data_IF_641517620303
#
_entry.id   IF_641517620303
#
_cell.length_a   1.000
_cell.length_b   1.000
_cell.length_c   1.000
_cell.angle_alpha   90.00
_cell.angle_beta   90.00
_cell.angle_gamma   90.00
#
_symmetry.space_group_name_H-M   'P 1'
#
loop_
_entity.id
_entity.type
_entity.pdbx_description
1 polymer ?
#
# COMPACT_ATOMS: atom_id res chain seq x y z
N UNK A 1 24.86 -14.93 23.88
CA UNK A 1 23.83 -14.63 22.49
C UNK A 1 24.40 -13.37 22.09
N UNK A 2 25.07 -12.98 21.15
CA UNK A 2 25.01 -11.43 20.56
C UNK A 2 24.03 -11.22 20.73
N UNK A 3 23.63 -9.98 21.42
CA UNK A 3 22.64 -9.20 21.12
C UNK A 3 22.99 -8.01 19.77
N UNK A 4 23.00 -8.57 18.31
CA UNK A 4 23.39 -7.99 17.20
C UNK A 4 22.31 -6.89 17.01
N UNK A 5 22.80 -5.50 17.16
CA UNK A 5 22.06 -4.58 16.75
C UNK A 5 21.24 -4.44 15.78
N UNK A 6 20.20 -4.14 15.50
CA UNK A 6 19.57 -4.05 13.98
C UNK A 6 20.52 -3.30 13.12
N UNK A 7 20.39 -4.02 12.16
CA UNK A 7 21.77 -3.73 11.16
C UNK A 7 21.03 -2.06 10.42
N UNK A 8 19.47 -2.04 10.41
CA UNK A 8 18.95 -0.86 9.90
C UNK A 8 19.25 0.33 10.53
N UNK A 9 19.18 -0.20 11.90
CA UNK A 9 19.27 0.65 13.27
C UNK A 9 20.75 1.26 13.27
N UNK A 10 22.02 0.62 13.50
CA UNK A 10 23.13 0.98 13.13
C UNK A 10 23.58 1.67 12.12
N UNK A 11 22.90 1.79 10.76
CA UNK A 11 22.93 2.69 9.66
C UNK A 11 22.04 4.34 9.56
N UNK A 12 21.19 4.03 10.89
CA UNK A 12 20.45 4.77 11.03
C UNK A 12 18.85 5.19 10.05
N UNK A 13 18.68 3.94 9.74
CA UNK A 13 17.81 3.90 8.49
C UNK A 13 16.61 2.79 9.22
N UNK A 14 15.49 3.09 8.10
CA UNK A 14 14.56 2.18 8.97
C UNK A 14 14.18 0.70 7.56
N UNK A 15 13.69 -0.29 8.26
CA UNK A 15 14.06 -1.55 7.25
C UNK A 15 13.69 -1.31 5.87
N UNK A 16 14.26 -1.76 4.90
CA UNK A 16 14.14 -1.28 3.49
C UNK A 16 15.10 -2.37 2.94
N UNK A 17 14.92 -2.75 1.51
CA UNK A 17 14.99 -3.54 0.77
C UNK A 17 15.74 -2.60 -0.19
N UNK A 18 15.58 -1.28 -0.47
CA UNK A 18 16.21 -0.56 -1.45
C UNK A 18 18.10 -0.23 -1.11
N UNK A 19 18.91 -1.08 -2.06
CA UNK A 19 20.30 -1.22 -1.69
C UNK A 19 20.65 0.08 -1.96
N UNK A 20 20.25 1.38 -2.94
CA UNK A 20 20.80 2.28 -3.68
C UNK A 20 20.79 3.34 -1.94
N UNK A 21 19.66 3.01 -0.87
CA UNK A 21 19.32 3.58 -0.12
C UNK A 21 20.38 3.09 1.47
N UNK A 22 20.79 2.29 1.12
CA UNK A 22 21.61 1.36 1.96
C UNK A 22 23.19 2.23 1.72
N UNK A 23 23.60 1.85 0.53
CA UNK A 23 24.74 2.35 0.11
C UNK A 23 24.26 4.40 0.76
N UNK A 24 24.12 4.77 0.43
CA UNK A 24 23.89 6.28 0.94
C UNK A 24 24.23 6.48 2.45
N UNK A 25 23.29 5.64 3.19
CA UNK A 25 22.96 5.80 4.03
C UNK A 25 24.90 5.59 4.97
N UNK A 26 24.97 4.77 4.21
CA UNK A 26 26.56 3.92 4.93
C UNK A 26 27.86 5.54 4.73
N UNK A 27 27.72 5.62 3.12
CA UNK A 27 29.16 6.97 2.94
C UNK A 27 28.61 7.65 3.94
N UNK A 28 27.25 8.46 4.15
CA UNK A 28 26.73 9.03 5.37
C UNK A 28 26.93 8.91 6.21
N UNK A 29 27.15 7.85 7.27
CA UNK A 29 27.50 7.79 8.26
C UNK A 29 28.84 7.50 8.54
N UNK A 30 30.12 6.66 7.45
CA UNK A 30 31.21 7.03 7.10
C UNK A 30 31.95 8.00 7.48
N UNK A 31 31.21 9.49 6.90
CA UNK A 31 32.17 10.80 6.66
C UNK A 31 31.96 11.43 8.24
N UNK A 32 30.86 10.74 9.15
CA UNK A 32 30.66 10.77 10.39
C UNK A 32 31.51 10.12 11.81
N UNK A 33 31.70 9.01 11.48
CA UNK A 33 32.81 7.91 11.62
C UNK A 33 34.17 8.02 10.83
N UNK A 34 35.26 8.66 10.81
CA UNK A 34 36.47 8.19 10.10
C UNK A 34 37.14 7.36 10.95
N UNK A 35 37.65 6.48 10.02
CA UNK A 35 38.22 5.08 10.84
C UNK A 35 39.40 5.37 12.02
N UNK A 36 39.95 7.11 11.67
CA UNK A 36 41.45 7.30 12.63
C UNK A 36 41.10 8.25 13.84
N UNK A 37 39.36 8.64 13.71
CA UNK A 37 39.14 9.27 14.79
C UNK A 37 37.67 8.06 16.05
N UNK A 38 37.25 7.76 14.89
CA UNK A 38 35.98 6.04 16.00
C UNK A 38 36.52 5.00 15.24
N UNK A 39 37.26 4.03 15.69
CA UNK A 39 37.54 2.53 15.15
C UNK A 39 36.66 2.16 15.57
N UNK A 40 35.71 2.13 16.66
CA UNK A 40 34.88 1.05 16.80
C UNK A 40 33.71 1.44 16.13
N UNK A 41 33.32 2.70 15.71
CA UNK A 41 32.04 3.16 15.25
C UNK A 41 31.79 3.16 13.98
N UNK A 42 33.32 2.80 13.15
CA UNK A 42 33.16 2.72 12.02
C UNK A 42 33.57 0.98 12.02
N UNK A 43 33.85 0.28 12.60
CA UNK A 43 33.72 -1.41 12.65
C UNK A 43 32.12 -1.48 12.97
N UNK A 44 31.56 -0.88 13.86
CA UNK A 44 30.05 -1.24 14.18
C UNK A 44 28.88 -0.92 12.75
N UNK A 45 29.21 -0.03 12.11
CA UNK A 45 28.60 1.04 10.35
C UNK A 45 29.03 -0.45 9.22
N UNK A 46 30.48 -0.89 9.37
CA UNK A 46 31.29 -1.96 8.40
C UNK A 46 30.28 -3.20 8.91
N UNK A 47 30.44 -4.08 10.17
CA UNK A 47 29.70 -5.26 10.00
C UNK A 47 28.49 -4.93 9.90
N UNK A 48 27.24 -3.93 9.91
CA UNK A 48 26.30 -3.52 9.52
C UNK A 48 26.03 -3.88 7.68
N UNK A 49 26.64 -3.04 7.27
CA UNK A 49 26.40 -3.00 5.62
C UNK A 49 27.04 -4.12 5.17
N UNK A 50 28.17 -4.61 5.64
CA UNK A 50 28.27 -6.10 5.36
C UNK A 50 27.47 -7.00 5.75
N UNK A 51 26.67 -7.07 6.85
CA UNK A 51 25.60 -7.91 6.89
C UNK A 51 24.26 -7.71 6.08
N UNK A 52 23.79 -6.61 5.31
CA UNK A 52 23.16 -6.30 4.45
C UNK A 52 23.62 -6.86 2.59
N UNK A 53 24.60 -6.43 2.65
CA UNK A 53 25.23 -7.07 1.17
C UNK A 53 25.62 -8.57 1.12
N UNK A 54 25.53 -8.95 2.07
CA UNK A 54 25.62 -10.29 1.88
C UNK A 54 24.89 -10.76 0.83
N UNK A 55 24.88 -12.12 0.24
CA UNK A 55 23.73 -12.93 -0.78
C UNK A 55 22.75 -13.16 0.65
N UNK A 56 21.41 -12.62 0.22
CA UNK A 56 20.22 -13.43 1.28
C UNK A 56 19.87 -11.99 2.32
N UNK A 57 21.07 -11.62 2.42
CA UNK A 57 21.53 -10.85 4.23
C UNK A 57 19.94 -9.77 4.07
N UNK A 58 20.00 -9.18 3.21
CA UNK A 58 19.28 -7.52 3.35
C UNK A 58 18.10 -8.48 3.14
N UNK A 59 17.28 -9.67 2.48
CA UNK A 59 15.90 -10.07 2.96
C UNK A 59 15.84 -10.88 4.42
N UNK A 60 16.75 -11.65 4.41
CA UNK A 60 16.82 -12.00 6.05
C UNK A 60 16.63 -10.79 6.98
N UNK A 61 17.20 -9.56 6.92
CA UNK A 61 17.81 -8.70 8.01
C UNK A 61 16.10 -7.62 7.64
N UNK A 62 16.13 -7.69 6.60
CA UNK A 62 14.38 -7.07 6.31
C UNK A 62 13.01 -7.44 7.25
N UNK A 63 12.75 -8.90 7.11
CA UNK A 63 12.36 -9.97 7.59
C UNK A 63 12.10 -10.18 9.00
N UNK A 64 13.52 -10.04 9.67
CA UNK A 64 13.52 -10.11 10.64
C UNK A 64 13.37 -8.86 11.58
N UNK A 65 13.42 -7.53 10.94
CA UNK A 65 13.52 -5.86 11.32
C UNK A 65 11.71 -5.91 11.94
N UNK A 66 11.27 -5.48 13.12
CA UNK A 66 10.19 -4.89 13.62
C UNK A 66 9.56 -4.69 12.39
N UNK A 67 8.96 -4.99 11.99
CA UNK A 67 7.38 -4.68 11.18
C UNK A 67 6.96 -3.54 11.55
N UNK A 68 6.84 -2.17 11.25
CA UNK A 68 5.93 -1.04 11.72
C UNK A 68 4.22 -1.15 11.06
N UNK A 69 3.86 -2.51 11.20
CA UNK A 69 2.30 -2.69 10.82
C UNK A 69 1.69 -1.14 11.02
N UNK A 70 1.27 -0.25 11.92
CA UNK A 70 0.96 0.66 11.65
C UNK A 70 1.29 1.94 10.62
N UNK A 71 2.52 1.90 10.22
CA UNK A 71 2.98 2.70 9.09
C UNK A 71 2.65 1.61 7.74
N UNK A 72 2.73 1.10 7.88
CA UNK A 72 2.56 0.20 6.73
C UNK A 72 0.83 -0.57 6.35
N UNK A 73 0.13 -0.20 7.48
CA UNK A 73 -1.44 -0.29 7.30
C UNK A 73 -1.99 1.39 7.00
N UNK A 74 -1.11 2.23 6.98
CA UNK A 74 -1.49 3.73 6.91
C UNK A 74 -1.52 3.65 5.50
N UNK A 75 0.11 3.25 4.77
CA UNK A 75 0.69 3.59 3.57
C UNK A 75 -0.28 2.76 2.81
N UNK A 76 -0.52 1.27 2.85
CA UNK A 76 -1.77 0.58 1.96
C UNK A 76 -3.05 1.29 2.05
N UNK A 77 -3.17 1.67 3.32
CA UNK A 77 -5.18 2.28 3.27
C UNK A 77 -5.11 3.85 1.97
N UNK A 78 -3.94 4.30 2.01
CA UNK A 78 -3.44 5.62 1.29
C UNK A 78 -3.51 5.30 -0.04
N UNK A 79 -3.09 4.23 -0.33
CA UNK A 79 -2.40 3.96 -1.84
C UNK A 79 -3.68 3.42 -2.47
N UNK A 80 -4.67 2.68 -1.86
CA UNK A 80 -6.14 1.72 -2.23
C UNK A 80 -7.03 2.27 -1.88
N UNK A 81 -7.36 3.19 -1.07
CA UNK A 81 -8.86 4.19 -0.47
C UNK A 81 -9.68 4.88 -2.08
N UNK A 82 -8.82 5.36 -2.74
CA UNK A 82 -9.26 5.81 -3.92
C UNK A 82 -10.04 4.74 -4.80
N UNK A 83 -9.13 3.53 -4.52
CA UNK A 83 -9.66 2.77 -5.92
C UNK A 83 -10.97 2.03 -5.31
N UNK A 84 -11.03 1.41 -4.05
CA UNK A 84 -11.68 0.77 -3.71
C UNK A 84 -13.24 1.61 -3.36
N UNK A 85 -12.84 3.08 -3.23
CA UNK A 85 -14.12 3.77 -2.74
C UNK A 85 -14.75 4.31 -4.49
N UNK A 86 -13.60 4.51 -5.38
CA UNK A 86 -14.50 4.06 -6.92
C UNK A 86 -14.62 2.88 -7.13
N UNK A 87 -14.59 1.53 -7.25
CA UNK A 87 -15.21 0.65 -6.82
C UNK A 87 -16.50 0.17 -6.47
N UNK A 88 -16.37 0.84 -4.76
CA UNK A 88 -17.68 0.65 -4.10
C UNK A 88 -18.59 1.41 -5.23
N UNK A 89 -18.65 2.68 -5.26
CA UNK A 89 -19.53 3.71 -6.01
C UNK A 89 -19.96 2.96 -7.56
N UNK A 90 -19.25 2.61 -8.06
CA UNK A 90 -19.52 1.62 -9.31
C UNK A 90 -20.36 0.54 -8.62
N UNK A 91 -20.09 -0.21 -8.40
CA UNK A 91 -21.26 -1.47 -7.52
C UNK A 91 -21.92 -1.35 -7.10
N UNK A 92 -22.33 0.18 -6.56
CA UNK A 92 -23.54 1.31 -5.89
C UNK A 92 -24.19 1.63 -7.11
N UNK A 93 -23.73 1.80 -8.28
CA UNK A 93 -24.65 2.08 -9.68
C UNK A 93 -25.22 1.55 -9.75
N UNK A 94 -24.38 0.51 -10.44
CA UNK A 94 -24.88 -0.52 -10.78
C UNK A 94 -26.18 -1.56 -9.83
N UNK A 95 -26.01 -1.80 -8.80
CA UNK A 95 -27.45 -2.19 -8.46
C UNK A 95 -28.41 -1.28 -7.85
N UNK A 96 -28.47 -0.01 -7.94
CA UNK A 96 -29.47 1.02 -7.95
C UNK A 96 -30.07 0.85 -9.57
N UNK A 97 -29.38 0.54 -10.41
CA UNK A 97 -29.86 0.35 -11.99
C UNK A 97 -30.87 -0.90 -12.16
N UNK A 98 -29.82 -2.16 -11.36
CA UNK A 98 -30.72 -3.49 -11.34
C UNK A 98 -32.04 -3.00 -10.40
N UNK A 99 -32.01 -2.74 -9.88
CA UNK A 99 -32.92 -2.43 -8.63
C UNK A 99 -34.10 -1.10 -9.21
N UNK A 100 -33.74 -0.62 -10.07
CA UNK A 100 -35.05 0.09 -11.02
C UNK A 100 -35.61 -0.41 -11.98
N UNK A 101 -34.46 -1.38 -12.38
CA UNK A 101 -35.18 -1.87 -13.57
C UNK A 101 -36.13 -2.97 -13.17
N UNK A 102 -35.92 -4.05 -12.02
CA UNK A 102 -36.70 -4.70 -11.63
C UNK A 102 -38.27 -4.00 -11.05
N UNK A 103 -37.82 -3.30 -10.22
CA UNK A 103 -39.10 -2.37 -9.67
C UNK A 103 -39.66 -2.00 -10.80
N UNK A 104 -38.78 -1.12 -11.86
CA UNK A 104 -39.79 -1.32 -12.90
C UNK A 104 -40.64 -2.44 -13.75
N UNK A 105 -40.24 -3.48 -13.99
CA UNK A 105 -40.49 -4.50 -14.51
C UNK A 105 -41.80 -5.11 -13.25
N UNK A 106 -41.44 -5.05 -12.30
CA UNK A 106 -42.87 -5.32 -11.09
C UNK A 106 -43.64 -4.49 -11.42
N UNK A 107 -43.71 -3.06 -11.54
CA UNK A 107 -44.73 -1.89 -11.33
C UNK A 107 -45.62 -2.77 -13.25
N UNK A 108 -44.93 -2.73 -14.08
CA UNK A 108 -45.88 -3.19 -15.63
C UNK A 108 -46.28 -4.16 -15.33
N UNK A 109 -45.77 -5.31 -14.71
CA UNK A 109 -46.63 -6.70 -14.15
C UNK A 109 -47.77 -6.07 -13.57
N UNK A 110 -47.75 -5.28 -12.98
CA UNK A 110 -49.50 -5.22 -12.20
C UNK A 110 -50.03 -4.17 -13.18
N UNK A 111 -49.78 -3.90 -14.19
CA UNK A 111 -50.53 -3.18 -15.30
C UNK A 111 -51.27 -3.36 -16.39
N UNK A 112 -52.31 -3.00 -17.02
CA UNK A 112 -52.54 -3.34 -18.39
C UNK A 112 -52.21 -2.99 -19.30
N UNK A 113 -51.87 -3.62 -20.59
CA UNK A 113 -50.97 -3.72 -21.56
C UNK A 113 -50.78 -1.77 -22.17
N UNK A 114 -52.52 -1.59 -22.09
CA UNK A 114 -52.47 0.13 -22.41
C UNK A 114 -52.13 0.96 -21.47
N UNK A 115 -52.08 1.03 -19.92
CA UNK A 115 -51.00 1.81 -19.12
C UNK A 115 -49.72 1.61 -19.48
N UNK A 116 -49.46 0.49 -19.84
CA UNK A 116 -47.97 -0.15 -19.44
C UNK A 116 -47.45 1.09 -20.84
N UNK A 117 -48.19 1.26 -21.91
CA UNK A 117 -47.91 2.21 -23.61
C UNK A 117 -48.25 3.54 -22.52
N UNK A 118 -48.97 3.77 -22.27
CA UNK A 118 -49.30 5.45 -22.17
C UNK A 118 -48.12 5.79 -20.70
N UNK A 119 -47.70 4.82 -19.65
CA UNK A 119 -46.04 5.72 -18.90
C UNK A 119 -45.03 5.32 -19.95
N UNK A 120 -44.58 4.69 -20.71
CA UNK A 120 -43.89 4.34 -21.61
C UNK A 120 -43.58 5.04 -22.92
N UNK A 121 -44.67 5.16 -23.38
CA UNK A 121 -44.80 6.05 -24.67
C UNK A 121 -44.91 7.31 -24.22
N UNK A 122 -43.65 7.90 -23.80
CA UNK A 122 -44.65 9.97 -24.11
C UNK A 122 -44.81 9.96 -25.44
N UNK A 123 -46.27 10.90 -25.09
CA UNK A 123 -46.32 11.87 -26.16
C UNK A 123 -45.17 12.35 -26.94
N UNK A 124 -45.33 11.66 -28.10
CA UNK A 124 -44.26 12.06 -29.18
C UNK A 124 -45.47 12.67 -30.27
N UNK A 125 -46.09 14.03 -29.87
CA UNK A 125 -47.04 14.72 -30.52
C UNK A 125 -46.86 16.24 -30.50
N UNK A 126 -45.64 16.77 -30.64
CA UNK A 126 -45.62 18.20 -31.85
C UNK A 126 -44.16 18.59 -31.35
#
# INVERSE_FOLDING_TARGET
MKTSEDPFVVLGLQPTLDVATIKRAYFAALARHPPHQDPQGFGRLRSAYEELTRPGGLAAAYLASPVDVRRLASEARQRFDAALQSASEKAATLRDKEEASAQFLERCSRMQWEEVLRVCGGEGDR
#
